data_IF_047890827702
#
_entry.id   IF_047890827702
#
_cell.length_a   1.000
_cell.length_b   1.000
_cell.length_c   1.000
_cell.angle_alpha   90.00
_cell.angle_beta   90.00
_cell.angle_gamma   90.00
#
_symmetry.space_group_name_H-M   'P 1'
#
loop_
_entity.id
_entity.type
_entity.pdbx_description
1 polymer ?
#
# COMPACT_ATOMS: atom_id res chain seq x y z
N UNK A 1 -4.01 -25.18 3.26
CA UNK A 1 -3.50 -25.57 1.42
C UNK A 1 -4.58 -24.96 0.58
N UNK A 2 -3.99 -24.36 0.04
CA UNK A 2 -4.99 -23.59 -1.23
C UNK A 2 -4.91 -25.12 -2.51
N UNK A 3 -6.09 -25.34 -2.40
CA UNK A 3 -6.86 -26.15 -3.83
C UNK A 3 -6.09 -25.95 -5.20
N UNK A 4 -5.69 -26.65 -6.06
CA UNK A 4 -5.17 -26.67 -7.42
C UNK A 4 -6.45 -26.17 -8.00
N UNK A 5 -6.49 -25.77 -9.08
CA UNK A 5 -8.08 -25.41 -9.68
C UNK A 5 -8.44 -26.68 -11.02
N UNK A 6 -7.16 -27.06 -11.75
CA UNK A 6 -7.00 -27.70 -12.77
C UNK A 6 -6.37 -28.59 -11.89
N UNK A 7 -5.32 -29.80 -13.29
CA UNK A 7 -4.86 -30.71 -13.05
C UNK A 7 -3.25 -30.37 -13.13
N UNK A 8 -1.95 -31.53 -13.16
CA UNK A 8 -0.99 -31.31 -13.10
C UNK A 8 0.36 -32.55 -13.30
N UNK A 9 0.84 -32.74 -14.21
CA UNK A 9 1.30 -33.69 -14.94
C UNK A 9 0.68 -33.93 -16.28
N UNK A 10 1.13 -35.60 -16.65
CA UNK A 10 0.79 -36.29 -17.60
C UNK A 10 -0.75 -35.91 -18.51
N UNK A 11 -0.75 -35.12 -19.20
CA UNK A 11 -2.03 -34.67 -19.90
C UNK A 11 -2.81 -33.92 -18.94
N UNK A 12 -1.94 -33.22 -17.95
CA UNK A 12 -2.73 -32.18 -17.25
C UNK A 12 -2.91 -30.84 -17.91
N UNK A 13 -3.68 -30.12 -17.58
CA UNK A 13 -3.81 -28.59 -17.71
C UNK A 13 -2.52 -27.96 -17.54
N UNK A 14 -1.69 -28.09 -16.91
CA UNK A 14 -0.42 -27.93 -16.08
C UNK A 14 -0.40 -26.09 -15.90
N UNK A 15 -1.62 -25.74 -15.29
CA UNK A 15 -1.56 -24.08 -15.08
C UNK A 15 -0.63 -23.85 -14.77
N UNK A 16 0.55 -22.20 -14.73
CA UNK A 16 1.62 -22.11 -14.19
C UNK A 16 1.42 -22.12 -12.58
N UNK A 17 0.08 -21.66 -11.77
CA UNK A 17 0.21 -21.36 -10.74
C UNK A 17 -0.56 -23.14 -10.11
N UNK A 18 -1.07 -23.63 -10.47
CA UNK A 18 -1.16 -24.98 -9.72
C UNK A 18 -0.01 -26.06 -10.05
N UNK A 19 0.69 -25.82 -11.23
CA UNK A 19 1.91 -26.62 -11.58
C UNK A 19 3.36 -26.05 -10.41
N UNK A 20 3.24 -24.60 -9.67
CA UNK A 20 4.18 -24.11 -9.15
C UNK A 20 3.91 -24.66 -7.73
N UNK A 21 2.32 -24.42 -7.16
CA UNK A 21 2.15 -24.95 -5.83
C UNK A 21 2.12 -26.31 -5.90
N UNK A 22 1.94 -27.39 -6.94
CA UNK A 22 2.55 -28.60 -6.77
C UNK A 22 3.87 -29.03 -6.73
N UNK A 23 4.69 -28.59 -7.36
CA UNK A 23 6.25 -28.11 -7.52
C UNK A 23 6.51 -28.01 -6.16
N UNK A 24 6.01 -26.70 -5.08
CA UNK A 24 6.29 -26.37 -3.89
C UNK A 24 6.06 -27.78 -2.88
N UNK A 25 4.87 -28.37 -3.21
CA UNK A 25 4.76 -29.61 -2.36
C UNK A 25 5.95 -30.51 -2.11
N UNK A 26 6.54 -30.78 -3.68
CA UNK A 26 7.40 -31.50 -3.91
C UNK A 26 8.90 -31.54 -3.61
N UNK A 27 8.97 -30.20 -3.63
CA UNK A 27 10.04 -29.21 -2.77
C UNK A 27 10.12 -29.88 -1.32
N UNK A 28 9.05 -29.62 -0.39
CA UNK A 28 8.87 -29.50 0.99
C UNK A 28 8.62 -30.95 1.31
N UNK A 29 8.13 -31.41 0.51
CA UNK A 29 8.37 -33.34 0.62
C UNK A 29 9.61 -33.81 1.32
N UNK A 30 9.81 -34.61 1.86
CA UNK A 30 11.41 -35.24 1.76
C UNK A 30 10.99 -36.61 1.73
N UNK A 31 11.47 -37.11 0.56
CA UNK A 31 11.48 -38.43 -0.04
C UNK A 31 12.76 -39.57 0.92
N UNK A 32 12.33 -40.54 1.55
CA UNK A 32 13.39 -41.80 1.81
C UNK A 32 14.69 -42.23 1.30
N UNK A 33 15.52 -42.68 1.75
CA UNK A 33 16.31 -42.70 0.98
C UNK A 33 16.79 -44.30 0.53
N UNK A 34 16.99 -44.39 -0.49
CA UNK A 34 17.24 -45.50 -1.41
C UNK A 34 18.40 -46.08 -1.61
N UNK A 35 18.85 -47.26 -2.43
CA UNK A 35 19.71 -47.65 -2.74
C UNK A 35 20.73 -46.65 -3.82
N UNK A 36 21.78 -46.25 -3.42
CA UNK A 36 22.08 -45.86 -4.68
C UNK A 36 21.75 -43.90 -4.39
N UNK A 37 21.23 -43.21 -3.59
CA UNK A 37 20.32 -42.39 -3.51
C UNK A 37 19.36 -41.89 -1.95
N UNK A 38 20.65 -40.48 -1.69
CA UNK A 38 20.26 -40.27 -0.33
C UNK A 38 18.33 -39.74 -0.09
N UNK A 39 18.01 -39.77 1.15
CA UNK A 39 17.15 -38.76 0.96
C UNK A 39 17.18 -37.26 1.30
N UNK A 40 16.00 -36.95 0.47
CA UNK A 40 15.74 -35.74 -0.09
C UNK A 40 14.52 -35.23 -0.57
N UNK A 41 14.48 -33.98 -1.26
CA UNK A 41 12.87 -33.54 -2.00
C UNK A 41 12.56 -34.62 -2.78
N UNK A 42 11.72 -34.52 -3.29
CA UNK A 42 11.51 -35.09 -4.61
C UNK A 42 11.59 -34.56 -5.49
N UNK A 43 11.84 -32.94 -5.66
CA UNK A 43 12.23 -32.00 -7.02
C UNK A 43 13.04 -30.89 -6.20
N UNK A 44 13.82 -30.23 -6.64
CA UNK A 44 14.86 -28.95 -6.26
C UNK A 44 14.24 -27.61 -7.17
N UNK A 45 13.04 -27.45 -7.67
CA UNK A 45 13.00 -26.41 -8.62
C UNK A 45 11.17 -25.96 -8.47
N UNK A 46 11.14 -25.00 -8.54
CA UNK A 46 9.99 -24.22 -8.42
C UNK A 46 9.83 -22.97 -9.63
N UNK A 47 9.39 -23.58 -10.87
CA UNK A 47 9.23 -22.30 -12.12
C UNK A 47 7.89 -22.46 -12.91
N UNK A 48 7.13 -23.56 -11.89
CA UNK A 48 5.77 -22.68 -12.50
C UNK A 48 5.27 -23.67 -13.63
N UNK A 49 6.75 -24.73 -14.43
CA UNK A 49 6.42 -25.35 -15.90
C UNK A 49 6.50 -27.40 -15.06
N UNK A 50 5.10 -27.64 -15.38
CA UNK A 50 4.77 -29.30 -15.79
C UNK A 50 5.58 -30.29 -16.51
N UNK A 51 7.09 -29.86 -16.60
CA UNK A 51 8.18 -30.51 -17.40
C UNK A 51 8.39 -31.66 -16.68
N UNK A 52 9.50 -32.60 -18.22
CA UNK A 52 9.51 -33.91 -17.41
C UNK A 52 10.19 -34.22 -16.05
N UNK A 53 10.58 -33.15 -15.50
CA UNK A 53 11.71 -33.25 -14.25
C UNK A 53 10.34 -33.61 -13.33
N UNK A 54 9.09 -32.27 -13.27
CA UNK A 54 8.02 -32.05 -12.32
C UNK A 54 6.85 -33.49 -12.65
N UNK A 55 6.95 -33.85 -13.68
CA UNK A 55 6.15 -35.29 -13.97
C UNK A 55 6.39 -36.69 -13.45
N UNK A 56 8.11 -36.83 -13.35
CA UNK A 56 8.47 -37.51 -12.81
C UNK A 56 8.76 -37.58 -11.55
N UNK A 57 8.90 -36.24 -10.67
CA UNK A 57 8.59 -36.23 -9.25
C UNK A 57 6.67 -36.82 -9.07
N UNK A 58 6.21 -36.19 -9.42
CA UNK A 58 4.86 -37.09 -9.36
C UNK A 58 4.71 -38.45 -9.58
N UNK A 59 5.16 -39.13 -10.79
CA UNK A 59 5.43 -40.53 -10.38
C UNK A 59 5.49 -41.29 -9.34
N UNK A 60 7.03 -40.12 -9.22
CA UNK A 60 7.70 -40.85 -8.32
C UNK A 60 6.83 -40.92 -6.63
N UNK A 61 6.22 -39.71 -6.43
CA UNK A 61 5.86 -39.77 -4.93
C UNK A 61 4.43 -40.37 -5.09
N UNK A 62 3.87 -40.62 -6.34
CA UNK A 62 2.84 -41.88 -6.42
C UNK A 62 3.26 -42.91 -6.02
N UNK A 63 4.39 -43.56 -6.76
CA UNK A 63 4.95 -44.85 -6.18
C UNK A 63 4.92 -45.12 -5.10
N UNK A 64 5.69 -44.17 -4.25
CA UNK A 64 6.15 -44.06 -2.92
C UNK A 64 4.59 -44.36 -1.90
N UNK A 65 3.79 -43.09 -2.18
CA UNK A 65 2.66 -43.36 -1.31
C UNK A 65 0.57 -43.43 -1.35
N UNK A 66 0.63 -43.42 -2.83
CA UNK A 66 -0.53 -43.12 -3.20
C UNK A 66 -0.92 -44.65 -3.93
N UNK A 67 -0.23 -45.26 -4.91
CA UNK A 67 -0.18 -46.96 -5.42
C UNK A 67 0.81 -48.12 -4.36
N UNK A 68 1.06 -47.32 -3.22
CA UNK A 68 1.26 -48.73 -2.32
C UNK A 68 0.44 -49.02 -0.95
N UNK A 69 0.98 -50.11 -0.58
CA UNK A 69 0.42 -51.27 0.51
C UNK A 69 1.50 -50.33 1.25
N UNK A 70 0.83 -49.83 2.78
CA UNK A 70 1.69 -48.83 3.57
C UNK A 70 2.26 -50.40 4.64
N UNK A 71 1.56 -52.09 4.53
CA UNK A 71 2.10 -52.27 4.99
C UNK A 71 3.08 -53.50 4.67
N UNK A 72 2.70 -53.70 3.26
CA UNK A 72 3.47 -54.65 2.62
C UNK A 72 4.49 -53.71 1.60
N UNK A 73 4.71 -52.49 1.42
CA UNK A 73 5.25 -51.68 0.36
C UNK A 73 4.84 -51.93 -0.96
N UNK A 74 3.83 -53.35 -1.09
CA UNK A 74 3.66 -53.57 -2.71
C UNK A 74 3.12 -52.52 -3.21
N UNK A 75 3.07 -52.46 -4.89
CA UNK A 75 2.16 -51.63 -5.58
C UNK A 75 1.12 -52.49 -5.65
N UNK A 76 -0.02 -51.25 -5.19
CA UNK A 76 -1.51 -51.95 -5.42
C UNK A 76 -2.13 -50.54 -6.33
N UNK A 77 -3.54 -50.84 -6.69
CA UNK A 77 -3.85 -49.90 -7.80
C UNK A 77 -4.74 -49.12 -6.39
N UNK A 78 -4.93 -47.70 -6.78
CA UNK A 78 -5.89 -46.94 -6.43
C UNK A 78 -6.97 -46.46 -7.30
N UNK A 79 -8.21 -46.72 -7.27
CA UNK A 79 -8.90 -46.04 -8.32
C UNK A 79 -9.42 -44.26 -7.70
N UNK A 80 -8.88 -43.67 -6.89
CA UNK A 80 -9.07 -42.48 -6.59
C UNK A 80 -7.70 -41.75 -7.01
N UNK A 81 -6.83 -42.27 -7.68
CA UNK A 81 -5.83 -41.45 -8.08
C UNK A 81 -5.48 -41.98 -9.97
N UNK A 82 -4.91 -40.79 -11.07
CA UNK A 82 -4.31 -40.98 -11.81
C UNK A 82 -3.33 -41.01 -12.06
N UNK A 83 -2.00 -42.15 -12.45
CA UNK A 83 -1.21 -42.30 -12.79
C UNK A 83 0.16 -41.23 -13.47
N UNK A 84 0.78 -40.50 -12.82
CA UNK A 84 1.78 -39.28 -13.40
C UNK A 84 0.59 -38.04 -13.53
N UNK A 85 -0.69 -37.81 -12.76
CA UNK A 85 -1.65 -36.77 -12.61
C UNK A 85 -1.88 -36.35 -11.20
N UNK A 86 -1.78 -35.48 -10.64
CA UNK A 86 -2.46 -34.62 -9.89
C UNK A 86 -3.85 -34.05 -10.33
N UNK A 87 -4.72 -34.31 -9.72
CA UNK A 87 -6.12 -33.34 -9.64
C UNK A 87 -6.39 -32.84 -8.12
N UNK A 88 -7.71 -31.73 -8.77
CA UNK A 88 -8.08 -31.42 -7.32
C UNK A 88 -8.76 -32.46 -6.18
N UNK A 89 -8.40 -32.41 -5.43
CA UNK A 89 -8.81 -33.29 -4.14
C UNK A 89 -9.16 -34.46 -4.48
N UNK A 90 -7.73 -35.18 -5.36
CA UNK A 90 -7.52 -36.78 -5.41
C UNK A 90 -7.28 -37.47 -4.56
N UNK A 91 -6.63 -38.23 -4.49
CA UNK A 91 -6.04 -39.13 -3.76
C UNK A 91 -4.69 -38.75 -3.59
N UNK A 92 -4.04 -38.31 -4.47
CA UNK A 92 -2.76 -37.86 -4.84
C UNK A 92 -2.39 -36.61 -3.73
N UNK A 93 -3.10 -35.72 -4.59
CA UNK A 93 -3.30 -33.88 -3.64
C UNK A 93 -3.65 -34.61 -2.59
N UNK A 94 -4.63 -35.29 -1.81
CA UNK A 94 -4.91 -35.56 -0.41
C UNK A 94 -3.58 -36.12 0.12
N UNK A 95 -3.15 -37.15 0.24
CA UNK A 95 -1.31 -37.83 -0.02
C UNK A 95 -0.40 -36.79 -0.22
N UNK A 96 -0.33 -35.64 -0.80
CA UNK A 96 0.48 -34.88 -0.97
C UNK A 96 0.44 -33.93 0.20
N UNK A 97 -0.88 -33.46 0.81
CA UNK A 97 -1.35 -32.84 1.96
C UNK A 97 -0.84 -33.25 3.77
N UNK A 98 -0.76 -34.72 3.36
CA UNK A 98 -0.55 -35.26 4.39
C UNK A 98 0.74 -35.62 4.52
N UNK A 99 2.18 -35.53 3.53
CA UNK A 99 3.19 -35.90 3.87
C UNK A 99 4.01 -34.45 3.60
N UNK A 100 3.52 -33.45 3.16
CA UNK A 100 4.41 -31.76 3.54
C UNK A 100 4.19 -31.34 4.78
N UNK A 101 5.34 -31.00 5.25
CA UNK A 101 6.14 -30.32 6.54
C UNK A 101 4.61 -29.38 7.15
N UNK A 102 4.35 -29.58 8.17
CA UNK A 102 3.26 -28.62 8.99
C UNK A 102 3.27 -27.24 8.80
N UNK A 103 4.83 -26.85 8.53
CA UNK A 103 4.77 -25.79 8.62
C UNK A 103 4.91 -24.99 7.21
N UNK A 104 4.33 -25.59 6.45
CA UNK A 104 3.88 -25.31 4.92
C UNK A 104 2.59 -26.18 4.91
N UNK A 105 1.66 -26.30 5.67
CA UNK A 105 0.30 -27.11 5.49
C UNK A 105 -0.47 -25.88 4.76
N UNK A 106 0.01 -24.61 4.62
CA UNK A 106 -1.33 -23.43 3.66
C UNK A 106 -0.57 -22.97 3.00
N UNK A 107 0.48 -23.90 1.85
CA UNK A 107 0.62 -22.78 1.11
C UNK A 107 -0.03 -22.53 0.01
N UNK A 108 0.25 -21.37 -0.62
CA UNK A 108 -0.48 -20.94 -1.60
C UNK A 108 -0.18 -20.25 -3.12
N UNK A 109 -0.61 -20.00 -3.74
CA UNK A 109 -0.03 -19.01 -5.10
C UNK A 109 -1.38 -18.00 -5.75
N UNK A 110 -1.03 -16.81 -6.24
CA UNK A 110 -1.34 -15.90 -6.79
C UNK A 110 -1.38 -16.51 -8.34
N UNK A 111 -3.21 -16.39 -8.66
CA UNK A 111 -3.45 -16.47 -10.26
C UNK A 111 -2.37 -16.62 -11.53
N UNK A 112 -2.22 -17.03 -12.29
CA UNK A 112 -1.39 -17.26 -13.17
C UNK A 112 -0.04 -16.70 -12.59
N UNK A 113 0.34 -16.70 -11.26
CA UNK A 113 2.01 -16.33 -10.60
C UNK A 113 2.64 -17.82 -10.67
N UNK A 114 3.64 -17.76 -10.02
CA UNK A 114 4.42 -18.93 -9.62
C UNK A 114 5.19 -18.47 -8.19
N UNK A 115 5.39 -17.65 -7.61
CA UNK A 115 5.49 -17.38 -6.07
C UNK A 115 4.34 -18.06 -5.40
N UNK A 116 5.36 -18.99 -4.76
CA UNK A 116 4.32 -19.83 -3.72
C UNK A 116 4.71 -19.36 -2.34
N UNK A 117 3.85 -19.17 -1.57
CA UNK A 117 3.65 -18.19 -0.21
C UNK A 117 3.31 -18.98 0.93
N UNK A 118 3.22 -18.96 2.40
CA UNK A 118 2.50 -19.33 3.43
C UNK A 118 1.91 -18.56 3.88
N UNK A 119 0.74 -19.26 3.99
CA UNK A 119 -0.64 -18.36 4.30
C UNK A 119 -0.41 -17.51 6.01
N UNK A 120 -0.35 -16.42 6.15
CA UNK A 120 0.01 -15.72 7.46
C UNK A 120 -1.48 -16.72 7.90
N UNK A 121 -0.97 -16.59 9.53
CA UNK A 121 -1.96 -17.14 10.55
C UNK A 121 -3.09 -15.31 10.94
N UNK A 122 -3.56 -16.08 11.41
CA UNK A 122 -5.07 -15.40 12.27
C UNK A 122 -4.37 -13.98 13.00
N UNK A 123 -3.45 -14.72 13.89
CA UNK A 123 -3.11 -13.72 14.42
C UNK A 123 -1.98 -12.96 14.10
N UNK A 124 -1.37 -12.90 13.05
CA UNK A 124 -0.79 -12.10 12.31
C UNK A 124 -1.45 -10.84 11.64
N UNK A 125 -2.79 -11.28 11.05
CA UNK A 125 -4.03 -10.76 10.47
C UNK A 125 -4.49 -9.77 11.87
N UNK A 126 -4.43 -10.36 12.63
CA UNK A 126 -5.08 -9.49 14.16
C UNK A 126 -3.53 -8.41 14.52
N UNK A 127 -2.56 -8.83 14.18
CA UNK A 127 -1.83 -8.01 14.88
C UNK A 127 -1.36 -6.56 13.76
N UNK A 128 -1.82 -7.42 12.10
CA UNK A 128 -2.04 -6.29 11.67
C UNK A 128 -2.74 -4.98 11.47
N UNK A 129 -4.26 -5.44 12.08
CA UNK A 129 -5.62 -4.61 12.33
C UNK A 129 -5.24 -3.77 13.35
N UNK A 130 -4.50 -4.41 14.73
CA UNK A 130 -4.51 -3.86 16.13
C UNK A 130 -2.97 -2.42 15.38
N UNK A 131 -2.60 -2.69 14.83
CA UNK A 131 -1.74 -1.72 14.24
C UNK A 131 -2.34 -0.41 13.34
N UNK A 132 -2.93 -1.28 12.76
CA UNK A 132 -3.78 -0.06 11.69
C UNK A 132 -4.84 0.73 12.76
N UNK A 133 -5.23 0.38 13.73
CA UNK A 133 -6.09 0.73 14.99
C UNK A 133 -4.70 1.96 15.44
N UNK A 134 -4.21 1.97 15.60
CA UNK A 134 -3.21 2.89 16.72
C UNK A 134 -2.84 3.88 15.19
N UNK A 135 -3.05 3.95 14.62
CA UNK A 135 -2.86 4.63 13.47
C UNK A 135 -3.72 6.26 13.04
N UNK A 136 -3.39 7.34 12.79
CA UNK A 136 -3.91 8.67 12.70
C UNK A 136 -4.70 8.41 11.18
N UNK A 137 -5.91 7.74 11.11
CA UNK A 137 -6.83 8.08 10.13
C UNK A 137 -8.09 8.18 10.53
N UNK A 138 -8.66 9.24 9.33
CA UNK A 138 -10.23 9.51 10.09
C UNK A 138 -10.81 7.98 10.14
N UNK A 139 -11.99 8.36 10.87
CA UNK A 139 -12.76 7.02 11.41
C UNK A 139 -13.28 6.50 10.19
N UNK A 140 -14.06 6.66 9.03
CA UNK A 140 -14.46 5.80 8.21
C UNK A 140 -13.49 4.70 7.22
N UNK A 141 -12.33 5.71 7.40
CA UNK A 141 -11.18 5.47 6.31
C UNK A 141 -10.34 4.38 7.37
N UNK A 142 -10.23 4.25 8.10
CA UNK A 142 -9.76 3.10 9.52
C UNK A 142 -10.40 2.20 8.87
N UNK A 143 -11.70 2.20 9.08
CA UNK A 143 -12.50 0.90 8.71
C UNK A 143 -11.94 0.04 7.26
N UNK A 144 -12.01 1.38 6.21
CA UNK A 144 -11.57 0.77 4.76
C UNK A 144 -10.48 0.14 4.89
N UNK A 145 -9.09 0.89 5.72
CA UNK A 145 -7.76 -0.36 5.91
C UNK A 145 -7.94 -1.19 6.61
N UNK A 146 -8.77 -1.14 7.36
CA UNK A 146 -9.11 -2.69 8.76
C UNK A 146 -9.93 -4.24 7.64
N UNK A 147 -10.90 -3.00 6.63
CA UNK A 147 -11.39 -4.31 5.82
C UNK A 147 -10.44 -5.00 4.35
N UNK A 148 -9.71 -3.86 3.85
CA UNK A 148 -8.53 -4.28 3.22
C UNK A 148 -7.82 -5.68 3.86
N UNK A 149 -7.18 -5.18 4.90
CA UNK A 149 -6.35 -6.35 5.58
C UNK A 149 -6.98 -7.65 5.87
N UNK A 150 -8.70 -7.08 6.53
CA UNK A 150 -9.31 -8.69 6.33
C UNK A 150 -9.71 -9.47 5.27
N UNK A 151 -9.80 -8.73 3.72
CA UNK A 151 -10.29 -9.24 2.90
C UNK A 151 -8.93 -10.05 1.67
N UNK A 152 -7.26 -9.07 2.29
CA UNK A 152 -6.63 -9.51 1.83
C UNK A 152 -6.08 -10.94 2.51
N UNK A 153 -6.58 -10.91 4.00
CA UNK A 153 -6.51 -12.75 4.66
C UNK A 153 -7.14 -13.92 4.27
N UNK A 154 -8.58 -13.07 4.40
CA UNK A 154 -9.76 -14.11 3.60
C UNK A 154 -9.56 -14.75 2.38
N UNK A 155 -9.44 -13.89 1.48
CA UNK A 155 -9.21 -14.35 -0.12
C UNK A 155 -7.65 -14.91 -0.48
N UNK A 156 -6.66 -14.36 0.19
CA UNK A 156 -5.44 -14.89 0.07
C UNK A 156 -4.46 -15.54 0.93
N UNK A 157 -4.95 -15.31 2.04
CA UNK A 157 -4.22 -15.91 3.13
C UNK A 157 -3.12 -14.76 3.13
N UNK A 158 -2.73 -13.69 2.74
CA UNK A 158 -2.02 -12.56 3.23
C UNK A 158 -2.17 -11.68 4.09
N UNK A 159 -1.24 -11.48 4.93
CA UNK A 159 -1.92 -10.55 6.59
C UNK A 159 -0.36 -9.02 5.60
N UNK A 160 -1.72 -8.52 5.00
CA UNK A 160 -0.77 -7.02 4.84
C UNK A 160 -0.75 -6.21 6.10
N UNK A 161 -0.14 -5.31 5.66
CA UNK A 161 -0.03 -3.76 6.73
C UNK A 161 0.06 -2.49 6.61
N UNK A 162 0.07 -1.77 7.24
CA UNK A 162 0.54 -0.05 7.05
C UNK A 162 1.69 -0.08 7.60
N UNK A 163 2.77 0.60 5.55
CA UNK A 163 3.74 0.72 5.41
C UNK A 163 4.53 1.88 6.77
N UNK A 164 5.67 1.78 6.75
CA UNK A 164 6.85 2.51 7.80
C UNK A 164 5.64 4.22 7.81
N UNK A 165 5.87 4.78 6.57
CA UNK A 165 5.50 5.86 6.29
C UNK A 165 4.09 6.02 5.91
N UNK A 166 3.36 5.11 5.54
CA UNK A 166 2.07 4.82 5.25
C UNK A 166 0.72 5.37 5.92
N UNK A 167 0.95 6.00 6.90
CA UNK A 167 0.06 6.69 8.21
C UNK A 167 -0.08 8.36 6.86
N UNK A 168 -1.16 9.10 8.24
CA UNK A 168 -0.76 10.47 8.31
C UNK A 168 0.67 10.85 8.34
N UNK A 169 0.57 11.77 7.70
CA UNK A 169 1.73 12.93 7.46
C UNK A 169 1.20 13.97 8.15
N UNK A 170 2.11 14.58 8.92
CA UNK A 170 1.65 15.75 9.64
C UNK A 170 2.46 16.83 8.30
N UNK A 171 2.08 18.18 7.78
CA UNK A 171 2.18 19.38 6.86
C UNK A 171 4.16 19.45 7.05
N UNK A 172 4.66 19.19 8.21
CA UNK A 172 6.16 19.30 7.81
C UNK A 172 6.69 17.66 7.10
N UNK A 173 5.99 16.79 7.85
CA UNK A 173 6.89 14.84 6.96
C UNK A 173 6.19 15.40 5.20
N UNK A 174 5.20 15.62 5.42
CA UNK A 174 4.70 16.19 3.87
C UNK A 174 6.04 16.71 2.85
N UNK A 175 6.25 18.09 3.53
CA UNK A 175 7.50 19.02 3.08
C UNK A 175 9.31 18.33 3.21
N UNK A 176 9.49 17.65 4.04
CA UNK A 176 10.33 16.86 4.08
C UNK A 176 10.45 15.89 2.88
N UNK A 177 9.60 14.93 3.02
CA UNK A 177 9.39 14.30 2.07
C UNK A 177 9.48 15.12 0.05
N UNK A 178 8.65 16.25 0.28
CA UNK A 178 8.96 16.76 -0.96
C UNK A 178 10.60 17.25 -1.46
N UNK A 179 11.20 17.95 -0.46
CA UNK A 179 12.26 18.51 -0.56
C UNK A 179 13.72 17.46 -0.11
N UNK A 180 13.49 16.30 -0.07
CA UNK A 180 14.24 15.01 0.42
C UNK A 180 15.08 15.15 -0.90
N UNK A 181 14.69 15.35 -2.28
CA UNK A 181 15.31 14.99 -3.27
C UNK A 181 15.41 13.70 -3.92
N UNK A 182 14.50 13.03 -3.24
CA UNK A 182 14.15 11.44 -3.64
C UNK A 182 13.28 11.37 -4.68
N UNK A 183 12.52 12.19 -5.14
CA UNK A 183 11.67 12.41 -6.38
C UNK A 183 9.75 11.57 -5.74
N UNK A 184 9.74 11.29 -4.17
CA UNK A 184 8.60 10.09 -3.89
C UNK A 184 7.49 11.05 -4.27
N UNK A 185 7.53 12.27 -4.08
CA UNK A 185 6.06 13.02 -3.78
C UNK A 185 6.18 14.24 -4.92
N UNK A 186 5.38 14.79 -5.39
CA UNK A 186 5.43 16.10 -5.92
C UNK A 186 4.12 16.49 -5.44
N UNK A 187 3.54 16.20 -4.09
CA UNK A 187 2.78 17.38 -3.04
C UNK A 187 3.07 18.29 -2.03
N UNK A 188 2.83 19.22 -1.72
CA UNK A 188 3.20 20.10 -0.79
C UNK A 188 2.50 19.83 0.25
N UNK A 189 2.96 20.57 1.16
CA UNK A 189 2.08 20.60 2.65
C UNK A 189 0.92 20.60 2.61
N UNK A 190 0.28 20.03 3.01
CA UNK A 190 -2.03 20.10 3.27
C UNK A 190 -1.97 19.86 1.36
N UNK A 191 -0.94 19.27 0.48
CA UNK A 191 -1.39 18.92 -0.50
C UNK A 191 -1.83 17.33 -1.15
N UNK A 192 -1.49 16.66 -0.25
CA UNK A 192 -1.54 14.81 0.05
C UNK A 192 -2.67 14.30 1.02
N UNK A 193 -3.33 13.61 0.20
CA UNK A 193 -4.39 13.00 1.05
C UNK A 193 -3.87 12.20 2.42
N UNK A 194 -2.55 11.47 2.70
CA UNK A 194 -1.99 11.69 3.51
C UNK A 194 -2.34 12.56 4.73
N UNK A 195 -1.91 13.86 4.47
CA UNK A 195 -2.16 15.07 5.13
C UNK A 195 -3.47 15.16 6.08
N UNK A 196 -4.41 14.33 5.57
CA UNK A 196 -5.94 14.24 6.54
C UNK A 196 -6.32 13.12 6.97
N UNK A 197 -5.40 11.99 7.37
CA UNK A 197 -5.86 10.80 7.59
C UNK A 197 -6.53 10.13 6.80
N UNK A 198 -6.65 10.34 5.61
CA UNK A 198 -7.41 9.81 4.47
C UNK A 198 -6.88 8.85 3.22
N UNK A 199 -5.31 8.31 3.84
CA UNK A 199 -4.73 7.64 2.71
C UNK A 199 -4.04 6.89 3.23
N UNK A 200 -3.72 5.80 2.73
CA UNK A 200 -2.77 4.60 3.59
C UNK A 200 -2.18 3.79 2.04
N UNK A 201 -1.21 3.64 2.42
CA UNK A 201 0.27 3.38 1.69
C UNK A 201 0.26 1.45 2.93
N UNK A 202 0.16 1.00 2.09
CA UNK A 202 -0.53 -0.75 2.72
C UNK A 202 0.93 -1.88 1.83
N UNK A 203 1.44 -2.78 2.79
CA UNK A 203 2.64 -3.59 2.25
C UNK A 203 2.49 -4.89 2.56
N UNK A 204 3.42 -5.49 2.20
CA UNK A 204 3.78 -6.91 2.63
C UNK A 204 4.57 -7.40 3.65
N UNK A 205 5.16 -6.60 4.20
CA UNK A 205 5.61 -6.93 5.61
C UNK A 205 5.61 -8.16 6.38
N UNK A 206 6.48 -9.60 6.68
CA UNK A 206 6.14 -10.67 7.32
C UNK A 206 5.60 -11.59 6.34
N UNK A 207 5.59 -10.85 4.52
CA UNK A 207 5.38 -12.54 4.08
C UNK A 207 6.22 -13.43 3.99
N UNK A 208 6.17 -14.12 4.16
CA UNK A 208 6.95 -15.92 4.01
C UNK A 208 6.60 -16.54 2.22
N UNK A 209 7.41 -16.52 1.81
CA UNK A 209 7.12 -17.19 0.31
C UNK A 209 8.82 -18.15 0.12
N UNK A 210 8.10 -19.05 -0.72
CA UNK A 210 9.63 -19.70 -1.45
C UNK A 210 10.33 -19.66 -2.49
N UNK A 211 11.60 -19.33 -2.40
CA UNK A 211 12.65 -19.14 -3.73
C UNK A 211 12.19 -20.20 -4.50
N UNK A 212 12.65 -20.21 -6.03
CA UNK A 212 12.86 -20.91 -6.97
C UNK A 212 13.32 -22.54 -6.20
N UNK A 213 14.40 -22.12 -5.58
CA UNK A 213 15.23 -23.54 -5.16
C UNK A 213 14.81 -24.26 -4.14
N UNK A 214 12.86 -23.83 -3.35
CA UNK A 214 12.12 -24.10 -2.08
C UNK A 214 12.90 -23.36 -1.47
N UNK A 215 14.34 -22.72 -1.02
CA UNK A 215 14.35 -21.89 0.26
C UNK A 215 13.39 -20.67 0.71
N UNK A 216 13.29 -21.21 2.23
CA UNK A 216 11.88 -19.91 2.24
C UNK A 216 12.74 -18.51 2.47
N UNK A 217 11.88 -17.71 2.04
CA UNK A 217 12.40 -16.51 2.34
C UNK A 217 11.15 -15.94 4.06
N UNK A 218 11.86 -15.68 4.70
CA UNK A 218 11.41 -14.82 6.05
C UNK A 218 11.30 -13.53 5.83
N UNK A 219 10.47 -13.00 6.60
CA UNK A 219 10.33 -11.17 7.03
C UNK A 219 10.08 -11.01 5.37
N UNK A 220 9.77 -10.95 4.52
CA UNK A 220 9.68 -10.02 3.38
C UNK A 220 9.47 -8.36 3.86
N UNK A 221 10.16 -7.53 3.05
CA UNK A 221 9.70 -6.31 3.83
C UNK A 221 8.31 -5.49 2.88
N UNK A 222 7.48 -4.64 3.42
CA UNK A 222 6.25 -3.82 2.94
C UNK A 222 6.44 -3.96 1.51
N UNK A 223 7.81 -3.89 1.05
CA UNK A 223 8.07 -3.34 -0.27
C UNK A 223 8.25 -4.87 -1.41
N UNK A 224 8.12 -5.85 -1.01
CA UNK A 224 8.84 -7.27 -1.53
C UNK A 224 10.22 -7.13 -2.07
N UNK A 225 11.22 -6.25 -1.42
CA UNK A 225 12.24 -6.23 -2.26
C UNK A 225 12.99 -7.65 -2.16
N UNK A 226 12.49 -8.36 -1.43
CA UNK A 226 13.82 -9.96 -1.40
C UNK A 226 13.05 -10.91 -2.39
N UNK A 227 12.08 -10.40 -2.85
CA UNK A 227 10.99 -10.90 -4.33
C UNK A 227 11.48 -10.14 -5.39
N UNK A 228 11.94 -8.63 -5.54
CA UNK A 228 12.35 -7.85 -6.49
C UNK A 228 13.16 -6.81 -5.96
N UNK A 229 14.37 -7.55 -5.65
CA UNK A 229 15.91 -6.83 -5.22
C UNK A 229 16.22 -5.61 -6.30
N UNK A 230 16.17 -5.88 -7.72
CA UNK A 230 16.23 -4.91 -8.72
C UNK A 230 15.27 -3.29 -7.94
N UNK A 231 14.18 -3.86 -7.24
CA UNK A 231 13.28 -2.77 -7.49
C UNK A 231 12.82 -2.42 -9.09
N UNK A 232 12.32 -3.00 -10.01
CA UNK A 232 12.05 -3.59 -11.25
C UNK A 232 10.68 -3.77 -11.33
N UNK A 233 10.18 -4.16 -10.49
CA UNK A 233 8.39 -4.23 -10.54
C UNK A 233 8.99 -5.60 -11.19
N UNK A 234 9.62 -6.87 -10.94
CA UNK A 234 9.34 -8.03 -11.82
C UNK A 234 8.08 -8.80 -11.30
N UNK A 235 7.30 -9.62 -12.91
CA UNK A 235 6.22 -10.19 -13.09
C UNK A 235 5.22 -10.95 -11.80
N UNK A 236 6.16 -11.22 -10.44
CA UNK A 236 6.04 -11.76 -10.20
C UNK A 236 5.40 -11.17 -8.95
N UNK A 237 6.08 -9.85 -8.40
CA UNK A 237 5.86 -8.75 -7.28
C UNK A 237 4.87 -8.04 -7.84
N UNK A 238 4.87 -7.84 -9.17
CA UNK A 238 3.05 -6.75 -9.77
C UNK A 238 1.93 -8.06 -9.46
N UNK A 239 2.11 -9.23 -9.65
CA UNK A 239 0.55 -9.87 -8.82
C UNK A 239 0.30 -9.42 -7.89
N UNK A 240 0.91 -9.28 -6.37
CA UNK A 240 0.91 -9.32 -5.68
C UNK A 240 0.43 -7.95 -5.24
N UNK A 241 0.88 -7.24 -5.81
CA UNK A 241 0.69 -5.22 -5.88
C UNK A 241 -0.68 -5.44 -6.67
N UNK A 242 -1.29 -5.68 -7.27
CA UNK A 242 -2.59 -6.12 -8.40
C UNK A 242 -3.68 -6.63 -7.43
N UNK A 243 -3.17 -7.85 -6.91
CA UNK A 243 -4.39 -8.46 -5.88
C UNK A 243 -4.49 -7.44 -4.59
N UNK A 244 -3.46 -6.59 -4.21
CA UNK A 244 -4.11 -5.35 -3.20
C UNK A 244 -4.92 -4.32 -3.34
N UNK A 245 -4.69 -4.41 -4.80
CA UNK A 245 -5.12 -2.66 -5.09
C UNK A 245 -7.13 -3.57 -5.68
N UNK A 246 -6.64 -4.65 -6.18
CA UNK A 246 -8.48 -5.31 -6.59
C UNK A 246 -8.65 -5.32 -5.54
N UNK A 247 -8.03 -6.00 -4.54
CA UNK A 247 -9.08 -5.93 -3.35
C UNK A 247 -9.43 -4.68 -2.38
N UNK A 248 -8.40 -4.06 -2.16
CA UNK A 248 -8.61 -2.25 -1.63
C UNK A 248 -9.72 -1.63 -2.47
N UNK A 249 -9.98 -1.63 -3.80
CA UNK A 249 -10.98 -1.41 -4.43
C UNK A 249 -12.16 -2.24 -4.74
N UNK A 250 -11.89 -2.81 -4.05
CA UNK A 250 -13.18 -3.58 -4.32
C UNK A 250 -14.56 -3.44 -3.04
N UNK A 251 -16.12 -3.61 -3.68
CA UNK A 251 -17.56 -2.69 -3.13
C UNK A 251 -16.83 -3.18 -1.49
N UNK A 252 -16.61 -4.25 -0.97
CA UNK A 252 -16.48 -4.74 0.60
C UNK A 252 -15.43 -3.94 1.25
N UNK A 253 -14.37 -3.14 0.42
CA UNK A 253 -13.74 -1.89 1.17
C UNK A 253 -14.06 -0.92 0.97
N UNK A 254 -14.37 -0.46 -0.64
CA UNK A 254 -14.70 0.96 -1.53
C UNK A 254 -13.63 1.86 -1.17
N UNK A 255 -12.30 1.44 -0.69
CA UNK A 255 -11.43 2.33 -1.18
C UNK A 255 -11.23 3.04 -2.74
N UNK A 256 -10.27 3.72 -3.14
CA UNK A 256 -9.77 4.31 -4.73
C UNK A 256 -8.27 4.10 -4.48
N UNK A 257 -7.93 3.82 -5.77
CA UNK A 257 -6.71 3.28 -5.77
C UNK A 257 -5.87 4.57 -6.28
N UNK A 258 -4.50 5.11 -5.34
CA UNK A 258 -3.22 6.10 -6.16
C UNK A 258 -2.78 5.61 -7.68
N UNK A 259 -1.95 6.79 -7.64
CA UNK A 259 -1.69 6.90 -9.18
C UNK A 259 -0.89 5.64 -9.25
N UNK A 260 -0.82 5.27 -10.72
CA UNK A 260 -0.01 3.76 -10.90
C UNK A 260 1.01 3.59 -10.74
N UNK A 261 2.18 4.32 -10.29
CA UNK A 261 3.28 3.95 -10.23
C UNK A 261 3.40 4.47 -8.48
N UNK A 262 2.60 4.26 -7.73
CA UNK A 262 2.36 4.46 -6.03
C UNK A 262 1.47 3.04 -5.76
N UNK A 263 1.94 1.54 -5.95
CA UNK A 263 1.17 0.84 -6.16
C UNK A 263 0.67 0.24 -4.54
N UNK A 264 1.79 0.70 -3.39
CA UNK A 264 1.12 0.39 -1.71
C UNK A 264 -0.27 1.55 -1.40
N UNK A 265 -0.38 2.60 -2.39
CA UNK A 265 -1.30 3.82 -2.15
C UNK A 265 -2.98 3.33 -2.36
N UNK A 266 -3.29 3.26 -1.24
CA UNK A 266 -4.61 3.37 -1.21
C UNK A 266 -5.92 4.71 -0.67
N UNK A 267 -6.64 5.52 -1.02
CA UNK A 267 -6.91 7.05 -0.54
C UNK A 267 -8.58 6.75 -0.64
N UNK A 268 -9.14 8.09 -0.01
CA UNK A 268 -10.80 7.65 0.54
C UNK A 268 -11.57 8.12 -0.50
N UNK A 269 -11.09 9.33 -1.82
CA UNK A 269 -11.64 9.60 -2.76
C UNK A 269 -10.78 9.24 -4.39
N UNK A 270 -11.78 9.66 -5.62
CA UNK A 270 -10.69 9.63 -6.57
C UNK A 270 -10.21 10.76 -6.54
N UNK A 271 -8.87 11.15 -6.76
CA UNK A 271 -8.29 12.56 -7.26
C UNK A 271 -8.88 13.34 -8.68
N UNK A 272 -9.69 12.31 -9.70
CA UNK A 272 -10.09 13.17 -10.19
C UNK A 272 -11.29 14.12 -10.05
N UNK A 273 -11.71 13.90 -9.22
CA UNK A 273 -13.04 14.59 -8.55
C UNK A 273 -12.85 15.75 -7.28
N UNK A 274 -11.22 15.42 -6.86
CA UNK A 274 -11.34 16.43 -5.63
C UNK A 274 -9.37 17.21 -6.10
N UNK A 275 -9.86 18.46 -6.04
CA UNK A 275 -8.63 19.22 -6.11
C UNK A 275 -8.03 19.71 -4.88
N UNK A 276 -7.00 18.66 -3.94
CA UNK A 276 -6.21 18.65 -2.97
C UNK A 276 -6.11 20.70 -2.80
N UNK A 277 -5.31 20.98 -3.84
CA UNK A 277 -4.91 22.36 -3.84
C UNK A 277 -5.95 23.53 -3.80
N UNK A 278 -7.31 23.10 -3.86
CA UNK A 278 -7.79 24.18 -3.52
C UNK A 278 -9.12 23.34 -2.88
N UNK A 279 -9.23 22.13 -2.21
CA UNK A 279 -9.83 21.86 -1.04
C UNK A 279 -8.84 22.68 0.02
N UNK A 280 -7.81 22.19 0.04
CA UNK A 280 -6.61 23.59 0.97
C UNK A 280 -6.90 24.60 1.34
N UNK A 281 -6.86 25.64 0.01
CA UNK A 281 -7.07 26.76 0.27
C UNK A 281 -8.57 27.13 1.27
N UNK A 282 -9.73 26.45 0.84
CA UNK A 282 -10.99 26.17 1.66
C UNK A 282 -10.38 25.75 3.43
N UNK A 283 -10.00 25.07 3.47
CA UNK A 283 -8.80 24.61 4.18
C UNK A 283 -8.36 25.51 5.50
N UNK A 284 -7.53 26.38 4.66
CA UNK A 284 -6.66 27.09 5.22
C UNK A 284 -7.28 28.66 5.89
N UNK A 285 -8.77 28.87 4.80
CA UNK A 285 -10.02 29.79 5.52
C UNK A 285 -10.47 29.47 6.42
N UNK A 286 -10.98 28.24 6.55
CA UNK A 286 -12.19 27.93 7.61
C UNK A 286 -11.21 27.39 9.05
N UNK A 287 -9.65 27.06 9.09
CA UNK A 287 -8.74 27.19 10.28
C UNK A 287 -7.99 27.76 10.46
N UNK A 288 -8.50 29.05 9.68
CA UNK A 288 -7.61 30.25 10.13
C UNK A 288 -8.06 31.48 10.41
N UNK A 289 -7.62 32.58 10.19
CA UNK A 289 -7.83 34.23 9.93
C UNK A 289 -7.93 34.57 8.56
N UNK A 290 -7.94 34.51 7.41
CA UNK A 290 -7.26 34.93 6.41
C UNK A 290 -8.31 33.88 5.59
N UNK A 291 -9.09 34.83 3.79
CA UNK A 291 -9.11 34.46 3.19
C UNK A 291 -8.33 33.96 2.45
N UNK A 292 -8.60 32.26 1.61
CA UNK A 292 -7.52 31.54 0.73
C UNK A 292 -8.18 31.50 -0.28
N UNK A 293 -7.56 31.32 -1.47
CA UNK A 293 -8.09 30.75 -2.58
C UNK A 293 -6.84 30.17 -3.61
N UNK A 294 -7.08 29.45 -4.37
CA UNK A 294 -6.02 28.59 -5.47
C UNK A 294 -6.64 28.57 -6.84
N UNK A 295 -5.65 29.68 -7.46
CA UNK A 295 -5.57 29.65 -8.97
C UNK A 295 -4.19 29.66 -9.89
N UNK A 296 -4.28 29.80 -10.75
CA UNK A 296 -2.86 29.53 -11.71
C UNK A 296 -1.63 29.30 -10.92
N UNK A 297 -1.59 27.90 -10.59
CA UNK A 297 -0.22 27.50 -9.62
C UNK A 297 0.35 27.71 -8.62
N UNK A 298 -0.50 29.36 -7.67
CA UNK A 298 -0.12 29.83 -6.49
C UNK A 298 -1.39 29.38 -5.76
N UNK A 299 -0.92 29.92 -4.48
CA UNK A 299 -2.03 30.55 -3.44
C UNK A 299 -2.37 31.62 -3.25
N UNK A 300 -3.47 32.31 -2.99
CA UNK A 300 -3.41 33.50 -3.09
C UNK A 300 -4.52 33.68 -1.87
N UNK A 301 -4.01 34.83 -0.40
CA UNK A 301 -4.31 34.71 0.32
C UNK A 301 -4.61 36.99 0.37
N UNK A 302 -5.45 37.07 1.57
CA UNK A 302 -6.21 38.48 1.76
C UNK A 302 -4.87 38.97 2.63
N UNK A 303 -4.32 38.44 3.26
CA UNK A 303 -3.07 38.93 4.20
C UNK A 303 -3.62 39.42 5.36
N UNK A 304 -5.16 39.12 5.87
CA UNK A 304 -5.99 39.07 7.16
C UNK A 304 -6.64 40.37 7.03
N UNK A 305 -6.42 41.13 6.10
CA UNK A 305 -7.16 42.85 5.94
C UNK A 305 -8.71 42.67 5.62
N UNK A 306 -9.09 41.94 4.84
CA UNK A 306 -10.25 41.19 4.49
C UNK A 306 -10.92 41.76 3.20
N UNK A 307 -9.87 41.94 2.63
CA UNK A 307 -9.94 42.62 1.48
C UNK A 307 -9.42 41.57 -0.11
N UNK A 308 -8.55 42.33 -0.84
CA UNK A 308 -8.05 41.70 -2.19
C UNK A 308 -7.22 40.50 -1.98
N UNK A 309 -7.56 39.58 -2.83
CA UNK A 309 -6.25 38.06 -2.63
C UNK A 309 -5.34 38.35 -2.87
N UNK A 310 -4.16 38.43 -2.72
CA UNK A 310 -2.68 38.66 -3.45
C UNK A 310 -1.55 37.10 -3.47
N UNK A 311 -1.29 37.29 -4.93
CA UNK A 311 -0.67 35.96 -4.92
C UNK A 311 0.56 35.80 -3.90
N UNK A 312 0.44 34.81 -2.91
CA UNK A 312 1.49 33.88 -2.11
C UNK A 312 2.42 33.01 -2.40
N UNK A 313 2.47 32.51 -2.79
CA UNK A 313 3.50 31.44 -3.43
C UNK A 313 2.95 30.02 -3.70
N UNK A 314 3.37 28.98 -3.54
CA UNK A 314 2.84 27.76 -3.06
C UNK A 314 3.20 27.12 -2.17
N UNK A 315 2.55 25.68 -1.91
CA UNK A 315 2.14 25.29 -0.20
C UNK A 315 3.58 25.50 0.42
N UNK A 316 4.82 24.64 -0.36
CA UNK A 316 6.49 24.37 -0.04
C UNK A 316 7.00 25.82 0.39
N UNK A 317 6.50 26.94 -0.54
CA UNK A 317 7.17 28.28 -0.40
C UNK A 317 6.61 28.77 1.26
N UNK A 318 5.05 28.80 1.51
CA UNK A 318 4.35 29.84 2.71
C UNK A 318 4.81 28.78 3.46
N UNK A 319 5.44 27.29 3.32
CA UNK A 319 5.46 26.78 4.37
C UNK A 319 6.93 26.62 5.10
N UNK A 320 8.00 27.72 3.84
CA UNK A 320 9.31 27.66 4.51
C UNK A 320 9.86 28.46 5.12
N UNK A 321 9.00 30.05 5.16
CA UNK A 321 8.77 31.05 5.40
C UNK A 321 9.24 31.87 3.59
N UNK A 322 9.29 31.54 2.74
CA UNK A 322 9.60 31.78 1.31
C UNK A 322 8.15 32.17 0.75
N UNK A 323 7.19 32.89 1.31
CA UNK A 323 5.99 33.18 0.64
C UNK A 323 6.36 34.38 0.22
N UNK A 324 5.84 34.97 -1.10
CA UNK A 324 6.22 35.97 -2.17
C UNK A 324 5.55 37.15 -1.72
N UNK A 325 5.20 37.66 -0.43
CA UNK A 325 4.44 38.75 -0.13
C UNK A 325 5.53 39.77 -0.25
N UNK A 326 5.01 40.93 -0.97
CA UNK A 326 6.23 42.15 -1.14
C UNK A 326 5.43 42.85 -0.06
N UNK A 327 6.69 44.14 0.19
CA UNK A 327 5.87 45.43 1.00
C UNK A 327 4.86 46.25 0.30
N UNK A 328 5.16 46.28 -1.14
CA UNK A 328 3.28 46.98 -1.47
C UNK A 328 2.03 46.06 -1.49
N UNK A 329 2.25 44.56 -1.60
CA UNK A 329 0.87 44.18 -1.48
C UNK A 329 0.46 44.37 0.00
N UNK A 330 1.69 44.49 1.05
CA UNK A 330 1.08 44.67 2.34
C UNK A 330 0.82 46.26 2.56
N UNK A 331 1.20 47.21 1.72
CA UNK A 331 0.50 48.66 1.76
C UNK A 331 -0.68 48.84 1.19
N UNK A 332 -1.12 47.95 -0.11
CA UNK A 332 -2.29 47.78 -0.75
C UNK A 332 -3.47 46.97 0.11
N UNK A 333 -3.26 46.01 0.92
CA UNK A 333 -4.03 45.58 1.77
C UNK A 333 -4.31 46.53 2.86
N UNK A 334 -3.61 47.23 3.25
CA UNK A 334 -3.72 48.19 4.19
C UNK A 334 -4.54 48.97 4.32
N UNK A 335 -4.08 50.19 2.81
CA UNK A 335 -4.85 51.04 2.11
C UNK A 335 -6.58 50.56 1.65
N UNK A 336 -7.04 49.21 2.31
CA UNK A 336 -7.89 48.99 1.38
C UNK A 336 -9.30 48.93 2.33
N UNK A 337 -8.40 48.42 4.03
CA UNK A 337 -9.58 48.35 4.91
C UNK A 337 -10.78 49.83 4.93
N UNK A 338 -11.73 49.36 5.27
CA UNK A 338 -12.68 50.52 5.48
C UNK A 338 -12.33 51.22 7.44
N UNK A 339 -12.44 52.89 7.04
CA UNK A 339 -12.38 53.62 8.12
C UNK A 339 -13.36 52.98 9.42
N UNK A 340 -12.60 52.86 10.17
CA UNK A 340 -13.39 52.09 11.61
C UNK A 340 -13.95 53.57 11.99
N UNK A 341 -15.10 53.21 12.06
CA UNK A 341 -16.20 54.62 12.71
C UNK A 341 -15.40 54.71 13.73
N UNK A 342 -15.32 56.02 13.48
CA UNK A 342 -14.72 56.82 14.72
C UNK A 342 -15.25 57.39 15.22
N UNK A 343 -16.33 57.46 16.94
CA UNK A 343 -17.07 58.35 17.64
C UNK A 343 -16.28 59.41 17.54
N UNK A 344 -16.58 60.36 16.78
CA UNK A 344 -16.31 61.66 16.60
C UNK A 344 -15.82 62.36 15.17
N UNK A 345 -16.51 62.76 14.03
CA UNK A 345 -16.66 63.94 13.35
C UNK A 345 -15.51 64.37 13.04
N UNK A 346 -14.17 63.74 12.80
CA UNK A 346 -12.50 64.29 12.42
C UNK A 346 -12.26 63.68 11.76
N UNK A 347 -12.65 63.10 10.14
CA UNK A 347 -11.61 62.45 9.41
C UNK A 347 -10.11 62.92 9.19
N UNK A 348 -9.26 62.50 10.24
CA UNK A 348 -8.02 62.59 9.74
C UNK A 348 -7.75 61.93 8.97
N UNK A 349 -7.03 61.77 8.19
CA UNK A 349 -6.42 61.17 7.02
C UNK A 349 -4.91 60.57 7.87
N UNK A 350 -5.15 59.42 8.16
CA UNK A 350 -4.17 58.59 8.58
C UNK A 350 -3.25 58.46 7.40
N UNK A 351 -2.17 59.06 7.71
CA UNK A 351 -1.27 58.38 7.02
C UNK A 351 -1.22 56.87 7.38
N UNK A 352 -0.92 56.56 6.23
CA UNK A 352 -0.94 54.77 6.25
C UNK A 352 0.54 54.37 6.97
N UNK A 353 0.63 53.81 7.75
CA UNK A 353 1.71 53.38 8.43
C UNK A 353 2.91 53.05 7.66
N UNK A 354 4.35 53.61 7.48
CA UNK A 354 5.13 52.79 6.63
C UNK A 354 5.30 51.19 6.96
N UNK A 355 5.13 50.47 5.54
CA UNK A 355 5.63 49.19 5.45
C UNK A 355 7.15 48.99 5.63
N UNK A 356 7.52 48.69 6.18
CA UNK A 356 9.22 48.09 6.62
C UNK A 356 9.41 46.38 6.26
N UNK A 357 10.77 46.02 5.86
CA UNK A 357 11.37 44.67 5.53
C UNK A 357 10.66 43.92 6.69
N UNK A 358 10.23 44.37 8.24
CA UNK A 358 10.20 43.33 9.29
C UNK A 358 8.77 43.01 9.04
N UNK A 359 7.77 44.35 8.34
CA UNK A 359 5.96 43.64 8.32
C UNK A 359 5.74 42.71 7.12
N UNK A 360 6.90 42.75 6.31
CA UNK A 360 6.94 41.64 5.27
C UNK A 360 7.32 39.86 5.40
N UNK A 361 8.45 40.07 6.79
CA UNK A 361 8.88 38.79 7.83
C UNK A 361 7.79 38.64 8.76
N UNK A 362 7.22 38.94 9.08
CA UNK A 362 6.24 39.12 10.16
C UNK A 362 5.06 38.10 8.72
N UNK A 363 4.14 38.71 8.32
CA UNK A 363 4.00 38.10 7.28
C UNK A 363 3.70 37.09 6.61
N UNK A 364 5.28 36.91 6.90
CA UNK A 364 5.53 35.33 5.87
C UNK A 364 5.59 34.84 7.10
N UNK A 365 5.63 34.63 8.17
CA UNK A 365 5.34 34.06 9.52
C UNK A 365 4.28 33.28 9.61
N UNK A 366 3.34 35.29 9.61
CA UNK A 366 1.85 34.50 9.96
C UNK A 366 1.32 33.84 8.83
N UNK A 367 1.53 33.71 7.33
CA UNK A 367 1.08 33.00 6.44
C UNK A 367 1.66 31.46 6.73
N UNK A 368 2.96 31.00 7.38
CA UNK A 368 3.20 29.42 8.03
C UNK A 368 2.00 29.20 8.75
N UNK A 369 2.26 30.09 9.75
CA UNK A 369 0.97 29.93 10.89
C UNK A 369 -0.25 29.56 10.65
N UNK A 370 -0.98 30.04 9.46
CA UNK A 370 -1.99 29.48 8.84
C UNK A 370 -2.03 28.37 8.63
N UNK A 371 -0.76 27.89 8.14
CA UNK A 371 -0.87 26.23 7.49
C UNK A 371 -0.70 25.23 8.65
N UNK A 372 0.00 25.69 10.04
CA UNK A 372 0.16 25.37 11.22
C UNK A 372 -1.06 25.18 11.53
N UNK A 373 -1.86 25.95 11.85
CA UNK A 373 -3.33 25.94 12.13
C UNK A 373 -3.96 24.85 11.35
N UNK A 374 -4.34 24.86 9.77
CA UNK A 374 -4.66 23.49 9.23
C UNK A 374 -4.21 22.59 9.38
N UNK A 375 -2.87 22.58 9.73
CA UNK A 375 -2.68 21.04 9.74
C UNK A 375 -2.88 20.19 11.54
N UNK A 376 -2.84 21.51 12.32
CA UNK A 376 -3.78 21.18 14.06
C UNK A 376 -5.17 20.72 13.96
N UNK A 377 -5.89 21.55 12.69
CA UNK A 377 -7.22 20.93 12.10
C UNK A 377 -7.90 20.34 11.12
N UNK A 378 -6.80 19.40 10.66
CA UNK A 378 -6.70 18.78 9.61
C UNK A 378 -7.63 17.62 9.74
N UNK A 379 -8.57 17.34 10.50
CA UNK A 379 -9.63 16.71 10.82
C UNK A 379 -10.60 17.31 10.23
N UNK A 380 -10.81 18.62 10.08
CA UNK A 380 -12.13 19.40 9.79
C UNK A 380 -12.08 19.59 8.38
N UNK A 381 -11.21 18.75 7.43
CA UNK A 381 -10.90 19.13 6.05
C UNK A 381 -11.88 18.21 5.57
N UNK A 382 -12.37 18.79 4.26
CA UNK A 382 -13.43 18.05 3.35
C UNK A 382 -13.15 18.09 2.17
N UNK A 383 -13.54 16.89 1.48
CA UNK A 383 -13.36 16.82 -0.22
C UNK A 383 -14.40 17.47 -1.40
N UNK A 384 -15.38 17.98 -0.34
CA UNK A 384 -16.74 18.83 -1.30
C UNK A 384 -16.80 20.48 -0.71
#
# INVERSE_FOLDING_TARGET
MQVIRNSVGDGGTNERSDSALVQAILVKTTRAAAQGRPAGPYLTLIDGDAGNNTKNAIRAFQNEHVFVNEVTQQSVANPGATPGLVRPGDATWTKMLEKVDRAFADMRVLFGGKTVYVAATENQKQGNITAANAMTFTQEFRLRVINCITQMHALHGIAIGVCRQGDRRDFQTQYDLLTSGRGVTNAGPGESNHNFGMAVDLGFAGLRWLRTNGTVVENEDSWLHQLDPGQTLVTEALKFWETLRTVGTSPAVGAFRGPVADRPHLQNWNDANVSMTRRLAVHLTNSGTMRWDRTAGAYRCDLGFGGALFTVGTAAQIWNNGATVTAQMIREARGAQPPRPQQGGQQAQRQPTPVTQQDVIEMRRELRRQFELADQNWENWTPN
#
